data_IF_780233310686
#
_entry.id   IF_780233310686
#
_cell.length_a   1.000
_cell.length_b   1.000
_cell.length_c   1.000
_cell.angle_alpha   90.00
_cell.angle_beta   90.00
_cell.angle_gamma   90.00
#
_symmetry.space_group_name_H-M   'P 1'
#
loop_
_entity.id
_entity.type
_entity.pdbx_description
1 polymer ?
#
# COMPACT_ATOMS: atom_id res chain seq x y z
N UNK A 1 -11.14 8.57 -18.03
CA UNK A 1 -10.13 7.50 -16.98
C UNK A 1 -8.49 8.34 -17.27
N UNK A 2 -7.70 8.30 -16.09
CA UNK A 2 -6.37 9.16 -16.19
C UNK A 2 -5.28 8.33 -15.71
N UNK A 3 -5.29 7.55 -15.15
CA UNK A 3 -4.65 6.99 -14.79
C UNK A 3 -5.60 5.19 -14.71
N UNK A 4 -4.42 3.81 -14.64
CA UNK A 4 -4.60 2.50 -14.70
C UNK A 4 -3.45 1.74 -13.70
N UNK A 5 -4.17 1.14 -13.20
CA UNK A 5 -3.65 0.10 -12.58
C UNK A 5 -3.53 -1.00 -13.01
N UNK A 6 -2.79 -1.96 -12.96
CA UNK A 6 -2.39 -3.47 -13.88
C UNK A 6 -1.68 -4.50 -12.94
N UNK A 7 -2.44 -5.57 -11.93
CA UNK A 7 -1.74 -6.66 -11.39
C UNK A 7 -0.98 -7.54 -12.19
N UNK A 8 0.19 -7.62 -12.31
CA UNK A 8 0.84 -8.50 -13.14
C UNK A 8 1.16 -9.73 -11.92
N UNK A 9 1.97 -9.59 -10.74
CA UNK A 9 2.54 -10.07 -9.73
C UNK A 9 3.90 -10.99 -9.83
N UNK A 10 4.32 -11.99 -11.01
CA UNK A 10 5.17 -12.47 -11.54
C UNK A 10 5.20 -12.47 -13.00
N UNK A 11 5.86 -12.73 -13.53
CA UNK A 11 5.91 -13.08 -15.12
C UNK A 11 6.53 -14.42 -15.19
N UNK A 12 7.35 -15.70 -13.82
CA UNK A 12 7.92 -16.72 -14.21
C UNK A 12 6.29 -17.81 -14.47
N UNK A 13 6.37 -18.45 -15.56
CA UNK A 13 4.97 -19.25 -15.84
C UNK A 13 5.00 -20.48 -14.83
N UNK A 14 6.43 -21.17 -14.06
CA UNK A 14 5.55 -22.20 -12.99
C UNK A 14 5.17 -21.45 -11.49
N UNK A 15 5.11 -19.73 -11.36
CA UNK A 15 4.96 -19.11 -9.84
C UNK A 15 3.63 -18.84 -10.33
N UNK A 16 3.40 -18.67 -11.75
CA UNK A 16 1.86 -17.97 -12.51
C UNK A 16 0.84 -19.71 -11.87
N UNK A 17 1.28 -20.71 -12.49
CA UNK A 17 0.69 -22.00 -12.55
C UNK A 17 0.34 -22.44 -10.79
N UNK A 18 1.17 -22.05 -9.84
CA UNK A 18 1.52 -22.55 -8.58
C UNK A 18 0.02 -21.45 -7.88
N UNK A 19 0.37 -20.57 -8.07
CA UNK A 19 -0.61 -18.87 -7.59
C UNK A 19 -2.37 -19.08 -7.83
N UNK A 20 -2.05 -19.74 -9.53
CA UNK A 20 -3.75 -20.09 -10.26
C UNK A 20 -3.74 -18.62 -10.82
N UNK A 21 -2.75 -17.76 -11.60
CA UNK A 21 -2.81 -16.63 -12.17
C UNK A 21 -2.10 -16.74 -13.37
N UNK A 22 -2.18 -17.44 -14.98
CA UNK A 22 -1.70 -17.29 -15.82
C UNK A 22 -1.78 -16.63 -16.85
N UNK A 23 -0.82 -15.46 -17.06
CA UNK A 23 -0.55 -13.71 -17.44
C UNK A 23 0.40 -14.12 -18.12
N UNK A 24 0.36 -14.20 -19.62
CA UNK A 24 1.84 -14.11 -20.12
C UNK A 24 2.46 -12.62 -20.54
N UNK A 25 3.43 -12.07 -20.52
CA UNK A 25 4.65 -10.99 -20.64
C UNK A 25 3.73 -10.40 -21.87
N UNK A 26 3.47 -10.91 -23.20
CA UNK A 26 2.47 -10.61 -23.80
C UNK A 26 1.12 -9.86 -24.09
N UNK A 27 0.30 -10.66 -23.05
CA UNK A 27 -1.05 -10.05 -22.03
C UNK A 27 -0.43 -8.88 -21.90
N UNK A 28 0.12 -8.84 -20.87
CA UNK A 28 0.61 -7.40 -19.87
C UNK A 28 0.77 -6.53 -21.15
N UNK A 29 2.15 -7.05 -21.83
CA UNK A 29 2.72 -5.60 -22.47
C UNK A 29 1.10 -5.10 -24.00
N UNK A 30 0.47 -6.06 -24.20
CA UNK A 30 -0.74 -5.31 -24.98
C UNK A 30 -1.67 -4.74 -24.52
N UNK A 31 -2.34 -4.67 -23.56
CA UNK A 31 -2.80 -3.91 -22.06
C UNK A 31 -2.59 -3.01 -22.09
N UNK A 32 -0.61 -3.18 -21.71
CA UNK A 32 -0.11 -1.98 -21.54
C UNK A 32 -0.38 -0.41 -22.94
N UNK A 33 0.08 -1.37 -23.87
CA UNK A 33 -0.02 -0.11 -25.23
C UNK A 33 -1.14 0.08 -25.45
N UNK A 34 -2.46 -1.17 -25.14
CA UNK A 34 -3.86 -0.32 -25.69
C UNK A 34 -4.37 0.58 -24.58
N UNK A 35 -3.55 0.64 -23.40
CA UNK A 35 -3.61 2.22 -22.31
C UNK A 35 -3.14 3.08 -22.98
N UNK A 36 -1.73 2.90 -23.60
CA UNK A 36 -1.01 4.40 -24.07
C UNK A 36 -1.84 4.74 -24.83
N UNK A 37 -2.59 3.65 -26.06
CA UNK A 37 -3.24 4.67 -27.18
C UNK A 37 -4.23 5.10 -26.78
N UNK A 38 -4.56 4.86 -25.70
CA UNK A 38 -6.12 5.32 -24.89
C UNK A 38 -5.80 6.69 -24.25
N UNK A 39 -4.47 7.48 -24.21
CA UNK A 39 -3.78 8.15 -23.91
C UNK A 39 -3.70 8.57 -22.12
N UNK A 40 -3.86 7.09 -21.76
CA UNK A 40 -3.47 7.20 -20.25
C UNK A 40 -2.03 6.95 -19.67
N UNK A 41 -1.96 8.25 -19.14
CA UNK A 41 -0.84 8.99 -18.57
C UNK A 41 0.24 8.20 -17.59
N UNK A 42 -0.34 7.78 -16.83
CA UNK A 42 -0.09 7.15 -15.10
C UNK A 42 -0.37 6.04 -15.39
N UNK A 43 0.69 4.90 -15.35
CA UNK A 43 0.53 3.40 -15.50
C UNK A 43 1.39 2.88 -13.87
N UNK A 44 0.00 2.08 -13.33
CA UNK A 44 0.77 1.57 -12.60
C UNK A 44 0.99 0.45 -12.25
N UNK A 45 1.89 -0.41 -12.18
CA UNK A 45 1.96 -2.10 -12.21
C UNK A 45 2.48 -2.95 -10.82
N UNK A 46 1.39 -3.27 -10.38
CA UNK A 46 1.44 -4.38 -9.21
C UNK A 46 2.56 -5.64 -9.91
N UNK A 47 3.44 -5.66 -8.66
CA UNK A 47 4.73 -6.88 -8.40
C UNK A 47 4.57 -7.64 -7.41
N UNK A 48 4.36 -8.97 -7.27
CA UNK A 48 4.67 -9.62 -5.55
C UNK A 48 5.88 -9.87 -5.46
N UNK A 49 6.47 -9.88 -4.47
CA UNK A 49 8.04 -10.80 -3.50
C UNK A 49 7.30 -12.20 -2.75
N UNK A 50 8.45 -12.83 -2.30
CA UNK A 50 7.67 -13.67 -1.25
C UNK A 50 6.51 -14.66 -1.83
N UNK A 51 6.64 -14.86 -3.18
CA UNK A 51 5.38 -15.81 -3.87
C UNK A 51 6.57 -17.54 -3.63
N UNK A 52 5.30 -18.47 -3.50
CA UNK A 52 5.80 -19.58 -3.81
C UNK A 52 7.38 -20.12 -4.84
N UNK A 53 8.46 -20.76 -4.06
CA UNK A 53 9.42 -20.98 -5.68
C UNK A 53 10.04 -19.99 -6.06
N UNK A 54 9.27 -18.30 -5.18
CA UNK A 54 10.73 -17.25 -5.91
C UNK A 54 11.79 -17.46 -5.59
N UNK A 55 12.71 -17.50 -6.26
CA UNK A 55 14.06 -17.33 -6.12
C UNK A 55 14.81 -15.18 -6.40
N UNK A 56 16.04 -15.06 -6.01
CA UNK A 56 16.26 -13.94 -6.37
C UNK A 56 16.14 -13.45 -7.70
N UNK A 57 17.18 -14.65 -8.81
CA UNK A 57 17.37 -14.67 -10.25
C UNK A 57 15.88 -14.44 -10.49
N UNK A 58 14.99 -15.36 -10.71
CA UNK A 58 13.48 -15.47 -10.95
C UNK A 58 12.60 -13.70 -10.72
N UNK A 59 12.94 -13.23 -9.62
CA UNK A 59 11.91 -12.21 -9.45
C UNK A 59 13.30 -10.87 -10.39
N UNK A 60 14.34 -10.78 -10.36
CA UNK A 60 14.92 -9.93 -11.18
C UNK A 60 14.73 -10.48 -12.67
N UNK A 61 14.25 -11.22 -12.83
CA UNK A 61 13.83 -11.52 -14.67
C UNK A 61 12.04 -10.99 -14.58
N UNK A 62 11.50 -11.04 -13.68
CA UNK A 62 9.98 -10.49 -13.55
C UNK A 62 10.27 -9.38 -13.28
N UNK A 63 11.42 -8.75 -12.59
CA UNK A 63 11.17 -6.69 -12.73
C UNK A 63 11.84 -6.56 -13.91
N UNK A 64 12.89 -6.94 -14.43
CA UNK A 64 13.46 -6.83 -15.74
C UNK A 64 12.48 -6.45 -16.82
N UNK A 65 11.35 -7.70 -16.64
CA UNK A 65 10.54 -7.46 -17.49
C UNK A 65 9.33 -6.56 -17.76
N UNK A 66 8.76 -6.26 -16.68
CA UNK A 66 7.94 -5.05 -16.08
C UNK A 66 8.62 -4.31 -16.61
N UNK A 67 9.78 -3.50 -15.88
CA UNK A 67 10.88 -2.15 -16.46
C UNK A 67 10.68 -1.70 -18.20
N UNK A 68 11.07 -3.49 -18.74
CA UNK A 68 10.60 -3.35 -20.44
C UNK A 68 9.10 -2.55 -20.75
N UNK A 69 8.41 -2.65 -20.05
CA UNK A 69 7.00 -2.02 -20.01
C UNK A 69 6.79 -0.91 -20.01
N UNK A 70 7.69 0.11 -19.35
CA UNK A 70 7.72 1.25 -18.95
C UNK A 70 6.90 2.13 -18.16
N UNK A 71 6.04 1.04 -17.33
CA UNK A 71 5.42 1.57 -15.80
C UNK A 71 5.84 2.97 -14.95
N UNK A 72 4.81 4.19 -14.78
CA UNK A 72 5.06 5.21 -14.52
C UNK A 72 5.38 4.91 -13.05
N UNK A 73 4.59 3.64 -12.41
CA UNK A 73 4.83 3.41 -10.95
C UNK A 73 4.92 1.90 -11.09
N UNK A 74 5.35 1.40 -10.09
CA UNK A 74 5.66 0.26 -9.41
C UNK A 74 4.84 -0.06 -7.86
N UNK A 75 4.11 -1.30 -7.72
CA UNK A 75 4.10 -1.53 -5.98
C UNK A 75 4.57 -2.87 -6.52
N UNK A 76 5.24 -2.96 -5.14
CA UNK A 76 6.26 -4.17 -5.35
C UNK A 76 5.58 -4.68 -3.59
N UNK A 77 4.85 -5.70 -3.66
CA UNK A 77 3.95 -5.97 -2.32
C UNK A 77 4.47 -7.42 -1.62
N UNK A 78 4.66 -7.20 -0.76
CA UNK A 78 4.60 -8.61 -0.02
C UNK A 78 3.58 -9.83 -0.05
N UNK A 79 3.40 -10.48 -0.62
CA UNK A 79 2.70 -11.75 -1.03
C UNK A 79 2.57 -12.45 0.77
N UNK A 80 0.81 -11.99 0.88
CA UNK A 80 0.08 -12.58 1.92
C UNK A 80 -0.27 -13.75 2.19
N UNK A 81 0.30 -14.44 2.36
CA UNK A 81 -0.48 -16.38 2.95
C UNK A 81 -1.52 -16.23 3.72
N UNK A 82 -2.79 -16.42 3.32
CA UNK A 82 -3.87 -16.52 4.13
C UNK A 82 -4.88 -17.39 3.61
N UNK A 83 -4.40 -18.53 3.79
CA UNK A 83 -5.47 -19.51 3.60
C UNK A 83 -6.59 -19.83 4.19
N UNK A 84 -6.71 -19.48 5.46
CA UNK A 84 -8.37 -19.60 6.15
C UNK A 84 -9.55 -18.19 5.63
N UNK A 85 -8.82 -17.32 4.70
CA UNK A 85 -9.44 -15.86 4.53
C UNK A 85 -9.69 -16.13 2.48
N UNK A 86 -8.70 -16.80 1.87
CA UNK A 86 -8.58 -16.89 0.30
C UNK A 86 -8.50 -18.73 0.15
N UNK A 87 -9.75 -19.05 0.11
CA UNK A 87 -9.68 -20.53 -0.46
C UNK A 87 -8.54 -21.09 -1.63
N UNK A 88 -8.31 -20.08 -2.37
CA UNK A 88 -7.14 -20.46 -3.62
C UNK A 88 -6.32 -20.94 -2.80
N UNK A 89 -5.70 -20.10 -1.82
CA UNK A 89 -4.17 -19.92 -1.10
C UNK A 89 -4.25 -21.46 -0.66
N UNK A 90 -4.89 -21.82 -0.07
CA UNK A 90 -5.28 -23.27 0.40
C UNK A 90 -4.70 -24.18 -0.55
N UNK A 91 -4.62 -24.23 -2.03
CA UNK A 91 -3.92 -25.17 -2.34
C UNK A 91 -2.15 -25.00 -2.76
N UNK A 92 -1.88 -23.72 -2.24
CA UNK A 92 -0.57 -23.43 -2.61
C UNK A 92 0.45 -24.25 -1.08
N UNK A 93 1.24 -24.82 -1.50
CA UNK A 93 1.85 -25.90 -0.65
C UNK A 93 3.16 -24.48 0.47
N UNK A 94 3.04 -24.59 1.74
CA UNK A 94 3.32 -23.45 2.85
C UNK A 94 4.58 -23.32 2.99
N UNK A 95 5.64 -24.55 2.40
CA UNK A 95 7.05 -24.70 2.70
C UNK A 95 7.57 -24.47 1.25
N UNK A 96 6.65 -24.16 0.23
CA UNK A 96 7.36 -23.85 -0.84
C UNK A 96 7.97 -22.14 -0.99
N UNK A 97 7.26 -21.83 0.59
CA UNK A 97 7.03 -19.98 0.72
C UNK A 97 8.61 -19.92 1.16
N UNK A 98 9.31 -18.62 1.00
CA UNK A 98 10.27 -17.80 1.19
C UNK A 98 10.23 -17.76 2.81
N UNK A 99 11.34 -18.03 3.31
CA UNK A 99 11.53 -17.78 4.77
C UNK A 99 11.43 -16.14 4.94
N UNK A 100 11.39 -15.61 6.42
CA UNK A 100 11.24 -13.70 6.38
C UNK A 100 12.80 -13.25 6.27
N UNK A 101 13.20 -13.89 5.92
CA UNK A 101 15.53 -13.47 5.60
C UNK A 101 15.14 -13.50 4.33
N UNK A 102 14.45 -14.82 3.56
CA UNK A 102 14.70 -14.59 2.04
C UNK A 102 13.76 -13.70 1.64
N UNK A 103 12.71 -13.20 2.27
CA UNK A 103 11.95 -12.35 1.34
C UNK A 103 12.36 -11.09 1.64
N UNK A 104 12.79 -10.44 2.63
CA UNK A 104 14.03 -9.64 3.01
C UNK A 104 14.74 -8.89 1.70
N UNK A 105 15.57 -10.37 1.49
CA UNK A 105 16.77 -10.06 0.42
C UNK A 105 16.07 -9.90 -1.36
N UNK A 106 14.68 -10.92 -1.39
CA UNK A 106 13.77 -10.81 -2.03
C UNK A 106 13.50 -9.34 -2.62
N UNK A 107 12.84 -8.77 -1.71
CA UNK A 107 12.70 -7.50 -1.53
C UNK A 107 13.44 -6.17 -1.97
N UNK A 108 14.66 -6.60 -0.81
CA UNK A 108 15.88 -5.77 -1.12
C UNK A 108 16.92 -5.69 -2.82
N UNK A 109 16.68 -6.83 -3.32
CA UNK A 109 16.63 -7.02 -4.74
C UNK A 109 16.23 -6.14 -5.57
N UNK A 110 14.81 -6.61 -5.74
CA UNK A 110 14.16 -5.40 -6.86
C UNK A 110 14.17 -4.25 -5.95
N UNK A 111 14.16 -3.72 -4.86
CA UNK A 111 14.22 -2.30 -4.81
C UNK A 111 15.69 -1.90 -5.53
N UNK A 112 17.00 -2.74 -5.78
CA UNK A 112 17.95 -2.33 -6.11
C UNK A 112 17.45 -1.81 -7.63
N UNK A 113 17.07 -2.66 -8.32
CA UNK A 113 16.77 -3.06 -9.44
C UNK A 113 15.92 -2.03 -9.86
N UNK A 114 14.62 -1.34 -9.53
CA UNK A 114 14.02 -0.05 -9.63
C UNK A 114 14.95 1.04 -9.54
N UNK A 115 15.57 0.95 -8.03
CA UNK A 115 16.52 2.23 -8.00
C UNK A 115 17.71 2.13 -9.29
N UNK A 116 18.18 1.28 -9.69
CA UNK A 116 18.76 1.58 -10.88
C UNK A 116 18.39 2.02 -12.23
N UNK A 117 17.26 1.22 -12.38
CA UNK A 117 16.65 1.63 -13.46
C UNK A 117 15.79 3.53 -13.56
N UNK A 118 16.24 4.45 -12.25
CA UNK A 118 15.97 5.84 -12.75
C UNK A 118 14.72 6.19 -11.31
N UNK A 119 13.66 4.80 -10.84
CA UNK A 119 12.72 4.89 -10.13
C UNK A 119 13.23 5.95 -8.80
N UNK A 120 12.23 6.29 -8.38
CA UNK A 120 12.43 6.70 -6.61
C UNK A 120 11.61 6.02 -5.96
N UNK A 121 12.11 5.59 -4.69
CA UNK A 121 10.98 4.77 -3.43
C UNK A 121 10.08 5.83 -3.08
N UNK A 122 8.94 5.37 -2.91
CA UNK A 122 7.91 6.53 -2.13
C UNK A 122 7.01 5.11 -1.09
N UNK A 123 7.41 6.21 -0.06
CA UNK A 123 6.92 5.19 1.03
C UNK A 123 7.49 4.03 1.23
N UNK A 124 6.84 3.16 1.64
CA UNK A 124 7.21 1.75 2.20
C UNK A 124 7.67 0.99 0.63
N UNK A 125 6.54 0.73 -0.28
CA UNK A 125 6.12 -0.29 -1.21
C UNK A 125 6.11 0.23 -2.96
N UNK A 126 6.08 1.72 -3.00
CA UNK A 126 5.80 2.07 -4.18
C UNK A 126 7.32 2.23 -4.77
N UNK A 127 7.17 2.55 -5.92
CA UNK A 127 8.45 3.34 -6.93
C UNK A 127 7.86 3.77 -7.42
N UNK A 128 8.36 4.82 -8.06
CA UNK A 128 7.45 5.92 -9.25
C UNK A 128 9.20 6.48 -9.96
N UNK A 129 8.40 6.69 -11.54
CA UNK A 129 9.45 7.62 -12.35
C UNK A 129 9.87 9.36 -11.54
N UNK A 130 11.18 9.57 -11.86
CA UNK A 130 10.67 10.96 -11.36
C UNK A 130 10.07 12.20 -11.97
N UNK A 131 9.61 11.70 -13.13
CA UNK A 131 8.90 13.27 -13.56
C UNK A 131 7.08 12.46 -13.11
N UNK A 132 6.47 11.38 -12.15
CA UNK A 132 6.06 11.13 -12.23
C UNK A 132 4.85 11.84 -10.86
N UNK A 133 3.73 12.05 -10.71
CA UNK A 133 3.55 13.22 -9.89
C UNK A 133 3.60 12.26 -8.16
N UNK A 134 3.81 11.04 -8.26
CA UNK A 134 4.02 10.62 -6.27
C UNK A 134 5.26 11.12 -5.92
N UNK A 135 6.35 10.86 -7.32
CA UNK A 135 7.93 11.35 -6.64
C UNK A 135 7.70 12.68 -6.76
N UNK A 136 7.40 13.62 -7.15
CA UNK A 136 6.40 15.49 -7.28
C UNK A 136 6.24 15.58 -5.94
N UNK A 137 5.18 14.31 -5.31
CA UNK A 137 4.74 14.57 -4.37
C UNK A 137 5.32 14.60 -3.01
N UNK A 138 5.66 13.57 -2.79
CA UNK A 138 7.39 13.04 -2.25
C UNK A 138 8.49 14.16 -2.02
N UNK A 139 8.61 14.41 -2.94
CA UNK A 139 9.77 15.64 -2.76
C UNK A 139 9.40 17.03 -2.61
N UNK A 140 8.02 17.76 -2.63
CA UNK A 140 7.20 18.93 -2.20
C UNK A 140 6.65 18.72 -0.80
N UNK A 141 6.71 17.44 -0.12
CA UNK A 141 5.87 17.06 0.99
C UNK A 141 4.21 17.08 0.79
N UNK A 142 3.73 16.72 -0.30
CA UNK A 142 2.52 16.25 -0.43
C UNK A 142 2.07 14.92 -0.83
N UNK A 143 2.49 14.23 -0.67
CA UNK A 143 2.45 12.35 -0.44
C UNK A 143 1.16 12.21 0.26
N UNK A 144 0.22 11.38 -0.18
CA UNK A 144 -1.16 11.29 0.95
C UNK A 144 -1.27 9.52 0.56
N UNK A 145 -1.85 9.15 1.78
CA UNK A 145 -1.87 7.85 1.38
C UNK A 145 -3.90 7.79 1.53
N UNK A 146 -4.21 6.59 0.81
CA UNK A 146 -5.72 6.43 1.20
C UNK A 146 -5.71 4.71 1.15
N UNK A 147 -6.94 3.95 0.82
CA UNK A 147 -7.15 2.80 0.59
C UNK A 147 -6.36 2.12 -0.70
N UNK A 148 -6.26 2.96 -1.56
CA UNK A 148 -5.56 1.93 -2.83
C UNK A 148 -3.81 2.04 -2.64
N UNK A 149 -3.31 2.97 -2.24
CA UNK A 149 -1.94 3.09 -1.78
C UNK A 149 -1.71 4.35 -1.68
N UNK A 150 -0.35 5.04 -2.04
CA UNK A 150 0.08 6.45 -2.24
C UNK A 150 -0.56 6.85 -3.44
N UNK A 151 -1.16 8.41 -2.87
CA UNK A 151 -1.39 9.30 -4.05
C UNK A 151 -0.93 10.85 -4.08
N UNK A 152 -0.80 11.59 -5.33
CA UNK A 152 -0.85 12.99 -5.20
C UNK A 152 -1.94 13.79 -5.20
N UNK A 153 -2.80 12.93 -5.15
CA UNK A 153 -4.67 13.66 -4.63
C UNK A 153 -4.57 14.35 -3.68
N UNK A 154 -4.95 15.71 -3.48
CA UNK A 154 -5.27 16.37 -1.97
C UNK A 154 -6.80 16.40 -1.92
N UNK A 155 -7.80 15.36 -3.11
CA UNK A 155 -9.26 15.96 -1.83
C UNK A 155 -9.75 15.39 -1.09
N UNK A 156 -10.35 15.96 -0.51
CA UNK A 156 -10.78 15.57 1.02
C UNK A 156 -12.08 14.21 0.75
N UNK A 157 -12.35 14.30 -0.33
CA UNK A 157 -13.82 13.11 -0.51
C UNK A 157 -12.71 12.30 -1.99
N UNK A 158 -13.17 11.01 -1.96
CA UNK A 158 -13.12 9.76 -2.19
C UNK A 158 -13.60 9.24 -2.30
N UNK A 159 -14.32 8.77 -3.94
CA UNK A 159 -15.87 8.13 -4.15
C UNK A 159 -15.64 6.95 -4.70
N UNK A 160 -15.63 5.76 -3.82
CA UNK A 160 -14.97 4.33 -4.69
C UNK A 160 -16.49 3.82 -5.30
N UNK A 161 -16.10 3.48 -6.26
CA UNK A 161 -17.01 2.98 -7.61
C UNK A 161 -16.26 1.68 -7.76
N UNK A 162 -17.92 0.49 -7.85
CA UNK A 162 -17.72 -0.87 -7.86
C UNK A 162 -18.26 -1.69 -6.75
N UNK A 163 -17.97 -2.79 -7.01
CA UNK A 163 -18.61 -3.76 -5.60
C UNK A 163 -16.77 -3.38 -4.52
N UNK A 164 -17.22 -3.73 -3.31
CA UNK A 164 -16.54 -3.81 -1.67
C UNK A 164 -15.67 -2.23 -2.29
N UNK A 165 -15.68 -1.47 -2.81
CA UNK A 165 -14.88 -0.04 -3.17
C UNK A 165 -15.12 0.64 -1.72
N UNK A 166 -14.13 1.36 -1.28
CA UNK A 166 -14.87 2.44 -0.20
C UNK A 166 -14.48 3.83 -0.66
N UNK A 167 -15.55 4.61 -0.09
CA UNK A 167 -15.57 5.80 -0.43
C UNK A 167 -14.89 6.43 1.29
N UNK A 168 -14.52 7.67 1.00
CA UNK A 168 -13.85 8.54 1.96
C UNK A 168 -14.63 10.05 2.31
N UNK A 169 -14.86 10.23 3.22
CA UNK A 169 -15.50 11.37 3.58
C UNK A 169 -14.91 11.96 4.90
N UNK A 170 -14.68 13.59 5.21
CA UNK A 170 -14.44 14.37 5.91
C UNK A 170 -15.02 13.79 7.71
N UNK A 171 -16.27 13.40 6.99
CA UNK A 171 -17.14 12.49 8.18
C UNK A 171 -16.85 11.03 8.23
N UNK A 172 -16.46 10.28 7.52
CA UNK A 172 -15.94 8.81 7.76
C UNK A 172 -15.82 7.96 6.57
N UNK A 173 -15.70 6.88 6.45
CA UNK A 173 -15.96 5.61 5.51
C UNK A 173 -17.11 5.15 5.02
N UNK A 174 -17.54 4.79 3.92
CA UNK A 174 -18.25 4.15 3.52
C UNK A 174 -17.97 2.82 2.46
N UNK A 175 -18.32 1.33 2.53
CA UNK A 175 -17.79 0.52 1.50
C UNK A 175 -19.39 -0.34 0.81
N UNK A 176 -19.17 -0.22 0.16
CA UNK A 176 -20.08 -0.84 -1.19
C UNK A 176 -19.83 -2.53 -0.71
N UNK A 177 -21.21 -2.90 -1.35
CA UNK A 177 -21.87 -4.34 -0.95
C UNK A 177 -20.41 -4.73 -1.55
N UNK A 178 -19.74 -6.19 -1.06
CA UNK A 178 -18.66 -6.87 -1.79
C UNK A 178 -19.29 -8.10 -2.67
N UNK A 179 -20.23 -8.67 -2.53
CA UNK A 179 -20.88 -9.25 -3.53
C UNK A 179 -20.74 -8.43 -4.99
N UNK A 180 -20.54 -9.00 -5.99
CA UNK A 180 -20.51 -7.94 -7.19
C UNK A 180 -22.03 -8.22 -7.54
N UNK A 181 -22.50 -9.26 -7.12
CA UNK A 181 -24.36 -9.39 -7.72
C UNK A 181 -25.46 -8.74 -7.08
N UNK A 182 -25.16 -8.46 -5.94
CA UNK A 182 -25.69 -7.87 -4.93
C UNK A 182 -25.26 -6.13 -5.14
N UNK A 183 -24.17 -5.89 -5.32
CA UNK A 183 -23.65 -4.69 -6.15
C UNK A 183 -23.93 -3.93 -6.68
N UNK A 184 -24.65 -5.07 -8.18
CA UNK A 184 -25.10 -5.20 -9.35
C UNK A 184 -26.65 -4.88 -9.04
N UNK A 185 -27.10 -5.50 -8.26
CA UNK A 185 -29.03 -5.20 -8.17
C UNK A 185 -29.36 -3.80 -7.46
N UNK A 186 -28.46 -3.41 -6.83
CA UNK A 186 -28.56 -2.18 -5.73
C UNK A 186 -28.62 -1.22 -6.96
N UNK A 187 -27.49 -1.34 -7.61
CA UNK A 187 -27.08 -0.04 -8.84
C UNK A 187 -28.19 -0.33 -10.10
N UNK A 188 -29.08 -1.52 -10.38
CA UNK A 188 -29.45 -1.43 -11.04
C UNK A 188 -30.86 -0.83 -10.53
N UNK A 189 -31.02 -1.06 -9.57
CA UNK A 189 -32.78 -0.16 -8.76
C UNK A 189 -32.44 0.94 -8.66
N UNK A 190 -31.17 1.70 -8.51
CA UNK A 190 -31.31 3.11 -8.55
C UNK A 190 -31.02 3.19 -7.00
N UNK A 191 -30.10 2.67 -6.44
CA UNK A 191 -29.86 2.63 -4.78
C UNK A 191 -28.57 2.36 -4.64
N UNK A 192 -27.98 3.19 -3.71
CA UNK A 192 -26.68 3.12 -3.10
C UNK A 192 -26.21 1.85 -2.57
N UNK A 193 -25.41 1.35 -2.73
CA UNK A 193 -25.07 0.20 -3.00
C UNK A 193 -24.06 -0.25 -1.34
N UNK A 194 -24.54 0.62 -0.56
CA UNK A 194 -23.44 0.96 0.89
C UNK A 194 -23.76 -0.30 1.48
N UNK A 195 -22.59 -1.09 2.24
CA UNK A 195 -22.93 -2.11 3.03
C UNK A 195 -22.90 -1.98 4.61
N UNK A 196 -21.78 -1.11 4.58
CA UNK A 196 -21.12 -0.64 6.27
C UNK A 196 -20.77 0.71 5.90
N UNK A 197 -20.07 1.39 7.27
CA UNK A 197 -19.29 2.61 7.10
C UNK A 197 -19.12 2.87 8.33
N UNK A 198 -17.94 3.97 8.47
CA UNK A 198 -17.07 3.96 10.01
C UNK A 198 -17.71 5.68 10.13
N UNK A 199 -17.84 6.07 11.09
CA UNK A 199 -18.16 7.91 11.14
C UNK A 199 -16.49 8.11 12.14
N UNK A 200 -16.21 9.31 12.07
CA UNK A 200 -14.94 9.51 12.27
C UNK A 200 -15.23 10.10 13.61
N UNK A 201 -14.30 9.75 14.93
CA UNK A 201 -14.26 10.33 16.04
C UNK A 201 -13.21 11.83 15.60
N UNK A 202 -12.87 12.62 16.93
CA UNK A 202 -12.22 13.64 16.85
C UNK A 202 -10.78 12.71 17.44
N UNK A 203 -10.74 11.77 17.72
CA UNK A 203 -9.52 10.91 17.94
C UNK A 203 -9.40 10.15 16.71
N UNK A 204 -10.19 9.79 15.82
CA UNK A 204 -9.80 8.78 14.53
C UNK A 204 -9.08 9.85 13.76
N UNK A 205 -9.67 10.80 13.41
CA UNK A 205 -8.99 12.24 12.54
C UNK A 205 -7.23 12.50 12.66
N UNK A 206 -6.90 12.91 14.24
CA UNK A 206 -5.24 13.44 14.18
C UNK A 206 -4.48 11.25 14.32
N UNK A 207 -5.30 10.65 15.13
CA UNK A 207 -4.43 9.38 14.81
C UNK A 207 -4.23 8.90 13.38
N UNK A 208 -5.45 8.72 12.25
CA UNK A 208 -5.09 8.70 11.05
C UNK A 208 -4.41 9.99 10.55
N UNK A 209 -4.18 10.74 10.92
CA UNK A 209 -3.11 11.86 10.14
C UNK A 209 -1.69 11.70 10.81
N UNK A 210 -1.59 11.26 12.31
CA UNK A 210 -0.17 10.60 12.44
C UNK A 210 0.32 9.58 11.71
N UNK A 211 -0.89 8.37 11.49
CA UNK A 211 -0.42 7.38 10.56
C UNK A 211 -0.23 7.44 9.29
N UNK A 212 -0.95 8.53 8.64
CA UNK A 212 -0.71 8.71 7.02
C UNK A 212 0.75 9.50 6.97
N UNK A 213 1.42 10.24 7.96
CA UNK A 213 2.41 11.19 8.02
C UNK A 213 3.57 10.17 8.15
N UNK A 214 3.54 9.19 9.34
CA UNK A 214 4.58 8.04 9.36
C UNK A 214 4.99 7.38 8.03
N UNK A 215 3.51 7.20 7.30
CA UNK A 215 3.39 6.12 6.26
C UNK A 215 4.18 6.37 4.97
N UNK A 216 3.99 8.06 5.11
CA UNK A 216 4.17 8.86 3.83
C UNK A 216 5.89 9.55 3.70
N UNK A 217 6.06 9.86 4.77
CA UNK A 217 7.22 10.85 5.50
C UNK A 217 8.12 10.50 6.14
N UNK A 218 7.69 9.25 7.37
CA UNK A 218 8.18 8.58 8.27
C UNK A 218 8.71 9.51 9.71
N UNK A 219 7.62 10.77 9.63
CA UNK A 219 7.84 11.84 10.26
C UNK A 219 6.25 12.28 10.69
N UNK A 220 6.07 12.82 12.26
CA UNK A 220 5.25 13.55 12.34
C UNK A 220 5.55 15.03 12.60
N UNK A 221 5.26 16.22 11.78
CA UNK A 221 5.67 17.35 12.95
C UNK A 221 4.69 17.54 13.60
N UNK A 222 5.17 17.85 15.28
CA UNK A 222 3.89 18.50 16.36
C UNK A 222 3.21 18.90 16.19
N UNK A 223 3.70 19.93 15.83
CA UNK A 223 2.42 21.75 15.65
C UNK A 223 1.91 21.36 14.40
N UNK A 224 1.59 20.56 13.36
CA UNK A 224 0.83 20.18 12.64
C UNK A 224 -0.73 19.54 13.16
N UNK A 225 -0.30 18.41 14.24
CA UNK A 225 -1.49 17.58 14.85
C UNK A 225 -2.33 18.34 15.51
N UNK A 226 -1.19 19.52 16.41
CA UNK A 226 -1.80 20.33 17.33
C UNK A 226 -2.85 21.32 17.01
N UNK A 227 -2.13 21.45 15.87
CA UNK A 227 -3.15 23.12 15.07
C UNK A 227 -4.28 22.83 14.03
N UNK A 228 -4.20 22.09 13.64
CA UNK A 228 -5.13 21.34 13.09
C UNK A 228 -6.04 20.56 13.99
N UNK A 229 -6.32 19.66 14.85
CA UNK A 229 -7.05 18.90 15.45
C UNK A 229 -7.34 19.49 16.96
N UNK A 230 -6.62 20.33 17.31
CA UNK A 230 -6.47 20.79 18.69
C UNK A 230 -6.61 19.92 20.22
N UNK A 231 -5.24 18.98 19.84
CA UNK A 231 -5.34 17.64 20.14
C UNK A 231 -4.40 17.88 21.57
N UNK A 232 -3.98 18.31 22.40
CA UNK A 232 -2.93 18.56 23.23
C UNK A 232 -1.72 18.19 22.97
N UNK A 233 -0.46 18.88 23.13
CA UNK A 233 0.52 18.08 23.20
C UNK A 233 1.32 16.73 24.32
N UNK A 234 0.43 17.47 25.31
CA UNK A 234 0.45 15.98 26.74
C UNK A 234 0.25 14.79 26.16
N UNK A 235 -1.10 14.44 25.69
CA UNK A 235 -1.68 13.43 24.98
C UNK A 235 -0.45 12.57 23.88
N UNK A 236 -0.30 13.72 22.88
CA UNK A 236 0.70 13.20 21.69
C UNK A 236 1.99 12.83 22.61
N UNK A 237 2.88 13.43 23.27
CA UNK A 237 4.34 13.03 24.17
C UNK A 237 4.07 12.09 24.88
N UNK A 238 3.00 11.30 25.04
CA UNK A 238 2.26 10.33 25.56
C UNK A 238 2.43 8.85 24.63
N UNK A 239 1.61 9.57 23.17
CA UNK A 239 1.63 8.28 22.89
C UNK A 239 3.12 8.08 21.66
N UNK A 240 3.96 9.23 22.02
CA UNK A 240 5.45 8.60 21.31
C UNK A 240 6.48 8.12 22.00
N UNK A 241 5.52 8.46 23.34
CA UNK A 241 6.58 8.29 24.49
C UNK A 241 6.22 6.54 24.51
N UNK A 242 5.19 5.96 24.52
CA UNK A 242 4.60 4.72 24.23
C UNK A 242 5.06 4.03 22.95
N UNK A 243 4.88 4.40 21.97
CA UNK A 243 5.79 4.03 20.79
C UNK A 243 7.16 4.08 20.58
N UNK A 244 8.20 4.73 21.66
CA UNK A 244 8.99 4.84 21.50
C UNK A 244 9.75 3.73 22.76
N UNK A 245 9.03 3.64 23.87
CA UNK A 245 9.31 2.66 24.51
C UNK A 245 8.85 0.86 23.99
N UNK A 246 8.16 1.05 22.71
CA UNK A 246 8.19 -0.78 22.17
C UNK A 246 8.61 -0.46 21.02
N UNK A 247 9.69 0.60 20.45
CA UNK A 247 10.27 0.24 19.44
C UNK A 247 11.66 0.69 19.70
N UNK A 248 12.35 0.62 21.20
CA UNK A 248 13.11 1.18 21.42
C UNK A 248 14.69 1.50 20.37
N UNK A 249 15.37 2.71 20.30
CA UNK A 249 16.28 2.63 19.50
C UNK A 249 16.16 3.27 17.95
N UNK A 250 14.93 2.77 17.73
CA UNK A 250 14.33 2.64 16.32
C UNK A 250 13.89 4.58 16.11
N UNK A 251 13.22 5.36 17.12
CA UNK A 251 12.79 6.70 16.80
C UNK A 251 13.34 7.32 17.61
N UNK A 252 13.28 8.71 17.34
CA UNK A 252 13.68 9.98 17.34
C UNK A 252 12.62 11.08 17.64
N UNK A 253 12.46 10.96 19.55
CA UNK A 253 11.64 12.04 19.74
C UNK A 253 12.08 13.78 20.17
N UNK A 254 11.69 14.65 18.98
CA UNK A 254 12.11 16.28 19.47
C UNK A 254 11.22 17.09 20.38
N UNK A 255 11.39 18.32 20.66
CA UNK A 255 10.88 19.07 20.84
C UNK A 255 9.25 19.02 19.68
N UNK A 256 9.54 18.91 18.59
CA UNK A 256 8.89 19.56 17.34
C UNK A 256 8.62 18.18 16.90
N UNK A 257 9.31 17.29 16.72
CA UNK A 257 9.01 16.44 15.67
C UNK A 257 8.93 14.44 16.38
N UNK A 258 8.07 13.63 15.83
CA UNK A 258 8.73 12.48 16.17
C UNK A 258 8.93 11.68 14.60
N UNK A 259 9.91 11.15 15.18
CA UNK A 259 10.67 10.83 13.52
C UNK A 259 11.15 8.85 13.42
N UNK A 260 10.90 8.31 12.58
CA UNK A 260 11.60 6.90 12.59
C UNK A 260 12.66 7.10 11.98
N UNK A 261 13.72 6.24 12.08
CA UNK A 261 15.49 6.45 12.11
C UNK A 261 15.50 5.42 10.98
N UNK A 262 16.18 6.14 9.90
CA UNK A 262 16.20 5.37 8.39
C UNK A 262 16.62 3.81 8.68
N UNK A 263 17.06 2.89 9.62
CA UNK A 263 17.15 1.45 9.57
C UNK A 263 15.91 1.41 10.31
N UNK A 264 14.80 2.05 10.41
CA UNK A 264 13.70 1.42 11.38
C UNK A 264 12.52 1.48 10.16
N UNK A 265 13.30 2.03 9.12
CA UNK A 265 11.88 2.26 8.06
C UNK A 265 11.32 1.10 7.37
N UNK A 266 11.62 -0.24 7.47
CA UNK A 266 10.98 -1.56 6.81
C UNK A 266 10.11 -1.48 8.39
N UNK A 267 9.79 -1.38 9.39
CA UNK A 267 8.68 -1.29 11.00
C UNK A 267 7.92 -0.48 10.69
N UNK A 268 8.03 0.65 9.93
CA UNK A 268 6.91 1.50 9.68
C UNK A 268 5.61 1.21 10.16
N UNK A 269 4.89 0.43 9.44
CA UNK A 269 3.83 -0.51 9.68
C UNK A 269 3.30 -0.31 10.96
N UNK A 270 4.58 -1.56 11.84
CA UNK A 270 4.40 -1.86 13.37
C UNK A 270 4.61 -0.71 14.02
N UNK A 271 5.18 0.25 13.24
CA UNK A 271 5.37 1.67 14.39
C UNK A 271 4.07 2.38 14.45
N UNK A 272 3.33 2.48 12.95
CA UNK A 272 2.52 3.62 12.99
C UNK A 272 1.09 2.81 13.44
N UNK A 273 1.10 1.10 13.42
CA UNK A 273 0.18 0.72 14.59
C UNK A 273 -0.28 0.77 15.62
N UNK A 274 0.99 1.13 16.65
CA UNK A 274 0.51 1.69 17.85
C UNK A 274 -0.06 3.20 17.67
N UNK A 275 -0.27 3.64 17.05
CA UNK A 275 -1.48 5.23 16.73
C UNK A 275 -2.75 4.48 16.36
N UNK A 276 -3.14 3.15 16.06
CA UNK A 276 -4.08 2.83 16.11
C UNK A 276 -4.90 2.45 17.39
N UNK A 277 -5.91 2.76 17.77
CA UNK A 277 -7.33 2.82 18.46
C UNK A 277 -8.16 1.66 18.33
N UNK A 278 -7.74 0.96 17.38
CA UNK A 278 -8.51 -0.61 16.84
C UNK A 278 -7.83 -1.61 17.41
N UNK A 279 -8.31 -2.32 17.91
CA UNK A 279 -8.25 -3.87 18.10
C UNK A 279 -8.13 -4.83 17.10
N UNK A 280 -7.21 -4.98 16.18
CA UNK A 280 -6.80 -6.16 14.90
C UNK A 280 -6.67 -7.44 15.40
N UNK A 281 -6.62 -7.80 17.19
CA UNK A 281 -6.58 -9.16 17.23
C UNK A 281 -7.56 -10.13 16.82
N UNK A 282 -8.45 -9.58 16.42
CA UNK A 282 -9.68 -10.18 16.09
C UNK A 282 -9.49 -10.56 14.48
N UNK A 283 -9.11 -9.67 13.92
CA UNK A 283 -9.15 -9.58 12.24
C UNK A 283 -8.21 -10.63 12.06
N UNK A 284 -7.97 -11.61 11.45
CA UNK A 284 -7.14 -12.52 10.69
C UNK A 284 -6.46 -12.18 9.78
N UNK A 285 -5.84 -10.95 9.86
CA UNK A 285 -4.45 -10.45 8.41
C UNK A 285 -3.30 -10.96 8.97
N UNK A 286 -2.61 -11.18 7.68
CA UNK A 286 -1.09 -11.80 7.43
C UNK A 286 -0.38 -10.87 8.48
N UNK A 287 0.89 -11.53 8.41
CA UNK A 287 1.96 -10.74 9.66
C UNK A 287 2.57 -10.02 8.14
N UNK A 288 2.95 -8.55 7.96
CA UNK A 288 2.98 -8.06 6.97
C UNK A 288 4.30 -7.43 7.17
N UNK A 289 5.25 -8.61 6.89
CA UNK A 289 6.64 -8.04 6.68
C UNK A 289 7.32 -8.19 5.15
#
# INVERSE_FOLDING_TARGET
MNRASIGVQDFNPDIQKIIGRIQSYETTRDVVDRLRDLGIKSLNADILFGLPEQSPERLAESVQLLLSLTPDRVALYGYAHVPWMARRQGMIPTDTLPTPEERLQLYENAKKLFLWDGYKEIGIDHFARTDDGLAIARDTGRLRRNFQGYTDDTCDVLIGLGASSISKFPQGFSQNISATAGYQSAARAGELATARGHVFTADDKYRGRIIEALMCDYEVETADIVSSFGVSEVVLNRMYTDAANQFAGMIEITSTHFRIRPQARPLVRMIARVFDAYDISQGSHSAAI
#
